data_IF_395387479925
#
_entry.id   IF_395387479925
#
_cell.length_a   1.000
_cell.length_b   1.000
_cell.length_c   1.000
_cell.angle_alpha   90.00
_cell.angle_beta   90.00
_cell.angle_gamma   90.00
#
_symmetry.space_group_name_H-M   'P 1'
#
loop_
_entity.id
_entity.type
_entity.pdbx_description
1 polymer ?
#
# COMPACT_ATOMS: atom_id res chain seq x y z
N UNK A 1 3.81 8.71 -2.10
CA UNK A 1 4.52 7.45 -2.58
C UNK A 1 3.40 6.75 -1.33
N UNK A 2 3.09 6.57 0.05
CA UNK A 2 2.61 5.66 1.29
C UNK A 2 1.20 5.48 0.21
N UNK A 3 0.43 6.40 -0.25
CA UNK A 3 -0.84 6.15 -0.65
C UNK A 3 -0.74 5.16 -1.87
N UNK A 4 0.13 5.19 -2.64
CA UNK A 4 0.18 4.94 -4.01
C UNK A 4 0.63 3.09 -3.66
N UNK A 5 1.35 2.92 -2.57
CA UNK A 5 2.15 1.45 -2.08
C UNK A 5 0.26 0.81 -1.42
N UNK A 6 -0.30 1.83 -0.68
CA UNK A 6 -1.75 0.72 -0.19
C UNK A 6 -2.59 1.04 -1.35
N UNK A 7 -2.77 1.64 -2.75
CA UNK A 7 -3.36 1.57 -3.74
C UNK A 7 -3.05 -0.12 -4.65
N UNK A 8 -1.75 0.15 -4.49
CA UNK A 8 -1.17 -0.89 -5.29
C UNK A 8 -1.28 -2.27 -4.21
N UNK A 9 -1.07 -2.56 -2.97
CA UNK A 9 -1.09 -3.64 -2.11
C UNK A 9 -2.64 -3.78 -2.02
N UNK A 10 -3.53 -2.86 -2.10
CA UNK A 10 -4.71 -3.16 -2.26
C UNK A 10 -5.21 -3.95 -3.92
N UNK A 11 -4.77 -3.46 -4.73
CA UNK A 11 -4.64 -4.17 -6.09
C UNK A 11 -3.99 -5.63 -5.77
N UNK A 12 -2.85 -5.66 -5.36
CA UNK A 12 -2.47 -7.32 -5.32
C UNK A 12 -2.85 -8.20 -4.98
N UNK A 13 -3.92 -7.83 -3.53
CA UNK A 13 -4.63 -8.86 -2.55
C UNK A 13 -5.79 -9.10 -3.58
N UNK A 14 -6.16 -8.48 -4.67
CA UNK A 14 -7.17 -8.38 -5.40
C UNK A 14 -6.73 -9.39 -6.32
N UNK A 15 -5.95 -10.19 -7.09
CA UNK A 15 -5.32 -11.07 -7.37
C UNK A 15 -3.99 -10.06 -9.04
N UNK A 16 -4.22 -9.03 -9.02
CA UNK A 16 -3.09 -8.41 -10.03
C UNK A 16 -1.71 -8.95 -9.46
N UNK A 17 -1.34 -8.97 -10.77
CA UNK A 17 0.40 -9.56 -10.59
C UNK A 17 1.54 -8.62 -11.20
N UNK A 18 0.82 -7.82 -12.01
CA UNK A 18 1.63 -6.45 -12.10
C UNK A 18 0.78 -4.76 -12.43
N UNK A 19 1.93 -4.23 -11.56
CA UNK A 19 1.25 -2.74 -11.54
C UNK A 19 1.37 -2.24 -12.65
N UNK A 20 1.25 -1.37 -13.29
CA UNK A 20 1.59 -0.80 -14.33
C UNK A 20 0.54 0.77 -13.94
N UNK A 21 1.78 1.71 -13.24
CA UNK A 21 0.83 2.94 -12.69
C UNK A 21 0.47 3.87 -14.44
N UNK A 22 -0.53 4.70 -14.00
CA UNK A 22 -0.68 5.32 -15.01
C UNK A 22 -0.06 6.21 -15.78
N UNK A 23 0.65 6.02 -17.39
CA UNK A 23 1.98 6.85 -17.40
C UNK A 23 1.37 8.12 -17.58
N UNK A 24 2.70 8.82 -18.11
CA UNK A 24 2.87 10.25 -18.56
C UNK A 24 1.76 10.34 -19.67
N UNK A 25 1.13 11.82 -19.26
CA UNK A 25 0.34 12.24 -20.93
C UNK A 25 1.98 12.83 -21.73
N UNK A 26 2.88 12.45 -22.12
CA UNK A 26 4.07 13.56 -22.67
C UNK A 26 3.60 13.62 -24.29
N UNK A 27 3.17 14.91 -24.46
CA UNK A 27 2.93 15.50 -25.91
C UNK A 27 3.97 16.37 -26.19
N UNK A 28 4.90 15.79 -27.30
CA UNK A 28 6.46 16.26 -27.77
C UNK A 28 5.59 17.43 -29.48
N UNK A 29 3.76 17.61 -29.34
CA UNK A 29 3.25 18.29 -30.28
C UNK A 29 3.29 20.04 -29.47
N UNK A 30 4.05 20.06 -28.35
CA UNK A 30 3.44 21.66 -28.12
C UNK A 30 2.02 21.69 -27.32
N UNK A 31 1.22 20.76 -27.03
CA UNK A 31 0.30 20.77 -26.59
C UNK A 31 0.11 20.17 -25.15
N UNK A 32 -0.05 21.30 -24.46
CA UNK A 32 -0.28 20.75 -23.30
C UNK A 32 -1.69 20.11 -22.15
N UNK A 33 -1.74 19.14 -22.40
CA UNK A 33 -2.28 17.76 -21.76
C UNK A 33 -2.29 18.33 -20.07
N UNK A 34 -3.22 18.76 -19.45
CA UNK A 34 -2.67 19.31 -17.72
C UNK A 34 -2.95 17.32 -17.38
N UNK A 35 -1.80 17.41 -16.31
CA UNK A 35 -1.93 16.25 -15.74
C UNK A 35 -2.64 15.07 -15.32
N UNK A 36 -2.87 13.80 -15.58
CA UNK A 36 -3.78 12.82 -14.50
C UNK A 36 -3.06 12.74 -13.38
N UNK A 37 -3.66 12.32 -12.42
CA UNK A 37 -3.35 12.65 -10.50
C UNK A 37 -1.82 12.15 -10.11
N UNK A 38 -1.13 11.12 -11.46
CA UNK A 38 -0.16 10.36 -11.18
C UNK A 38 0.92 10.82 -12.01
N UNK A 39 1.73 12.05 -11.77
CA UNK A 39 3.00 12.42 -12.49
C UNK A 39 4.20 11.95 -12.17
N UNK A 40 4.34 10.39 -12.58
CA UNK A 40 5.81 9.44 -12.43
C UNK A 40 6.92 10.17 -13.84
N UNK A 41 7.27 10.60 -13.59
CA UNK A 41 8.36 11.48 -14.05
C UNK A 41 9.78 12.19 -13.25
N UNK A 42 10.87 12.30 -13.96
CA UNK A 42 12.03 12.50 -13.04
C UNK A 42 12.31 13.98 -12.87
N UNK A 43 10.92 14.60 -12.96
CA UNK A 43 10.76 16.20 -12.38
C UNK A 43 10.16 15.89 -11.43
N UNK A 44 9.52 14.77 -10.63
CA UNK A 44 8.81 14.70 -9.70
C UNK A 44 9.60 14.66 -8.28
N UNK A 45 9.56 15.64 -7.28
CA UNK A 45 10.94 15.21 -6.23
C UNK A 45 10.51 13.73 -5.82
N UNK A 46 9.74 12.94 -5.63
CA UNK A 46 9.41 11.85 -5.31
C UNK A 46 10.35 10.52 -6.14
N UNK A 47 10.75 10.90 -7.24
CA UNK A 47 11.11 10.17 -8.19
C UNK A 47 12.25 9.33 -7.95
N UNK A 48 13.16 9.90 -7.24
CA UNK A 48 14.28 8.84 -6.98
C UNK A 48 14.15 7.56 -6.14
N UNK A 49 12.35 8.04 -5.23
CA UNK A 49 11.62 6.82 -4.04
C UNK A 49 11.28 6.15 -4.49
N UNK A 50 10.68 6.18 -6.11
CA UNK A 50 9.89 5.38 -6.57
C UNK A 50 10.31 4.10 -6.90
N UNK A 51 11.79 3.52 -6.91
CA UNK A 51 12.68 2.74 -7.02
C UNK A 51 11.96 1.62 -5.67
N UNK A 52 11.62 2.55 -4.79
CA UNK A 52 11.79 1.47 -3.34
C UNK A 52 10.16 1.20 -3.54
N UNK A 53 9.41 1.34 -4.21
CA UNK A 53 7.84 0.43 -4.68
C UNK A 53 8.30 0.13 -5.56
N UNK A 54 8.84 0.19 -6.45
CA UNK A 54 8.80 -0.70 -7.43
C UNK A 54 9.30 -1.84 -7.06
N UNK A 55 10.69 -1.93 -6.69
CA UNK A 55 11.50 -2.85 -5.79
C UNK A 55 10.30 -4.12 -5.08
N UNK A 56 9.56 -3.18 -4.15
CA UNK A 56 8.41 -4.01 -3.31
C UNK A 56 7.73 -5.04 -3.92
N UNK A 57 6.74 -4.04 -5.08
CA UNK A 57 6.30 -4.56 -5.75
C UNK A 57 6.27 -5.58 -7.14
N UNK A 58 7.62 -5.62 -7.67
CA UNK A 58 8.44 -6.81 -7.76
C UNK A 58 8.26 -7.80 -7.47
N UNK A 59 8.54 -7.68 -5.81
CA UNK A 59 8.44 -9.26 -5.40
C UNK A 59 7.04 -9.58 -5.34
N UNK A 60 6.33 -8.36 -4.96
CA UNK A 60 4.82 -8.66 -4.14
C UNK A 60 4.23 -9.48 -5.11
N UNK A 61 4.07 -8.97 -6.55
CA UNK A 61 3.74 -9.60 -8.04
C UNK A 61 4.15 -10.40 -8.37
N UNK A 62 5.24 -11.44 -8.01
CA UNK A 62 5.59 -12.72 -8.32
C UNK A 62 4.87 -13.68 -7.93
N UNK A 63 3.79 -14.33 -8.04
CA UNK A 63 2.62 -15.08 -8.66
C UNK A 63 1.86 -15.65 -9.55
N UNK A 64 1.52 -16.83 -9.34
CA UNK A 64 1.04 -17.33 -10.31
C UNK A 64 -0.99 -16.76 -10.24
N UNK A 65 -0.94 -15.91 -11.62
CA UNK A 65 -2.95 -15.74 -11.06
C UNK A 65 -3.65 -16.52 -11.95
N UNK A 66 -4.93 -17.11 -10.63
CA UNK A 66 -5.42 -18.16 -10.85
C UNK A 66 -5.43 -19.23 -11.03
N UNK A 67 -3.95 -19.64 -10.64
CA UNK A 67 -3.19 -20.60 -10.05
C UNK A 67 -4.48 -21.49 -9.07
N UNK A 68 -5.32 -20.55 -8.24
CA UNK A 68 -5.60 -21.03 -6.94
C UNK A 68 -7.21 -20.54 -7.66
N UNK A 69 -8.22 -21.63 -8.22
CA UNK A 69 -9.40 -21.56 -8.52
C UNK A 69 -10.31 -21.43 -7.60
N UNK A 70 -10.83 -20.19 -6.70
CA UNK A 70 -11.54 -20.30 -5.52
C UNK A 70 -12.89 -21.09 -5.61
N UNK A 71 -13.29 -21.60 -4.52
CA UNK A 71 -14.58 -22.57 -4.34
C UNK A 71 -15.84 -21.90 -4.54
N UNK A 72 -16.40 -20.49 -4.05
CA UNK A 72 -17.03 -19.55 -3.91
C UNK A 72 -16.93 -18.60 -4.93
N UNK A 73 -17.82 -18.24 -6.18
CA UNK A 73 -18.03 -17.65 -7.22
C UNK A 73 -19.44 -16.71 -6.72
N UNK A 74 -18.75 -15.04 -7.43
CA UNK A 74 -20.26 -14.03 -7.04
C UNK A 74 -20.46 -13.80 -8.13
N UNK A 75 -21.72 -13.87 -8.79
CA UNK A 75 -22.34 -13.61 -9.72
C UNK A 75 -22.22 -12.06 -9.99
N UNK A 76 -21.40 -11.89 -11.02
CA UNK A 76 -21.02 -10.61 -11.42
C UNK A 76 -22.45 -9.78 -12.26
N UNK A 77 -23.32 -9.51 -12.12
CA UNK A 77 -24.21 -8.26 -12.58
C UNK A 77 -23.85 -7.49 -13.28
N UNK A 78 -23.78 -7.29 -14.54
CA UNK A 78 -24.06 -5.64 -14.83
C UNK A 78 -24.93 -5.60 -15.74
N UNK A 79 -25.98 -4.54 -14.19
CA UNK A 79 -26.74 -4.18 -14.55
C UNK A 79 -26.62 -2.78 -14.97
N UNK A 80 -27.03 -3.05 -16.61
CA UNK A 80 -27.24 -1.63 -17.22
C UNK A 80 -25.55 -0.54 -17.50
N UNK A 81 -25.34 -0.62 -18.91
CA UNK A 81 -24.17 0.40 -18.87
C UNK A 81 -24.49 1.54 -18.55
N UNK A 82 -24.01 2.60 -17.47
CA UNK A 82 -24.17 3.82 -16.65
C UNK A 82 -24.33 4.53 -18.25
N UNK A 83 -26.04 5.16 -18.15
CA UNK A 83 -26.46 6.66 -19.33
C UNK A 83 -25.58 7.25 -18.72
N UNK A 84 -24.63 7.57 -19.63
CA UNK A 84 -23.83 9.14 -19.38
C UNK A 84 -23.45 9.21 -18.06
N UNK A 85 -21.99 10.05 -17.93
CA UNK A 85 -21.24 10.46 -16.82
C UNK A 85 -21.70 11.59 -16.27
N UNK A 86 -23.09 11.48 -16.27
CA UNK A 86 -24.16 12.48 -15.94
C UNK A 86 -25.06 12.82 -15.16
N UNK A 87 -25.43 10.89 -15.66
CA UNK A 87 -26.47 10.78 -15.00
C UNK A 87 -26.57 10.04 -13.32
N UNK A 88 -27.49 10.24 -12.58
CA UNK A 88 -27.54 9.66 -11.54
C UNK A 88 -27.89 8.64 -11.72
N UNK A 89 -27.31 7.61 -10.57
CA UNK A 89 -27.31 6.25 -10.48
C UNK A 89 -28.74 5.97 -9.82
N UNK A 90 -29.54 5.43 -11.16
CA UNK A 90 -30.90 4.93 -10.54
C UNK A 90 -30.89 4.18 -8.94
N UNK A 91 -32.06 4.44 -7.93
CA UNK A 91 -31.85 3.74 -6.83
C UNK A 91 -31.67 2.90 -6.32
N UNK A 92 -32.19 1.95 -7.25
CA UNK A 92 -32.37 0.43 -7.40
C UNK A 92 -31.11 0.07 -7.75
N UNK A 93 -30.28 0.30 -8.50
CA UNK A 93 -28.96 0.18 -8.91
C UNK A 93 -27.70 0.66 -7.57
N UNK A 94 -28.09 1.34 -7.09
CA UNK A 94 -26.95 2.07 -5.39
C UNK A 94 -27.62 0.50 -4.65
N UNK A 95 -28.68 0.60 -4.55
CA UNK A 95 -28.73 -0.22 -3.39
C UNK A 95 -28.52 -1.70 -3.71
N UNK A 96 -28.43 -2.09 -4.99
CA UNK A 96 -27.82 -3.30 -5.71
C UNK A 96 -26.16 -3.58 -5.31
N UNK A 97 -25.59 -2.48 -5.91
CA UNK A 97 -24.51 -1.86 -5.99
C UNK A 97 -24.12 -2.31 -3.81
N UNK A 98 -24.63 -1.60 -3.09
CA UNK A 98 -24.63 -1.56 -1.25
C UNK A 98 -24.62 -2.87 -1.30
N UNK A 99 -25.48 -3.86 -1.33
CA UNK A 99 -25.82 -5.20 -1.14
C UNK A 99 -23.98 -6.10 -2.10
N UNK A 100 -24.31 -6.24 -2.65
CA UNK A 100 -23.11 -6.29 -3.40
C UNK A 100 -21.66 -6.19 -2.39
N UNK A 101 -21.39 -4.95 -2.37
CA UNK A 101 -20.82 -4.82 -1.35
C UNK A 101 -20.34 -5.11 0.07
N UNK A 102 -21.93 -5.05 0.65
CA UNK A 102 -21.40 -5.76 2.08
C UNK A 102 -20.81 -6.82 2.18
N UNK A 103 -21.52 -8.07 1.01
CA UNK A 103 -21.39 -9.31 1.05
C UNK A 103 -19.82 -9.42 0.07
N UNK A 104 -19.11 -8.88 -0.53
CA UNK A 104 -17.88 -9.23 -0.46
C UNK A 104 -17.30 -8.53 0.70
N UNK A 105 -17.32 -7.14 1.61
CA UNK A 105 -16.54 -7.10 2.90
C UNK A 105 -16.59 -7.96 3.75
N UNK A 106 -18.17 -9.19 3.90
CA UNK A 106 -17.84 -10.36 4.80
C UNK A 106 -17.18 -11.36 4.39
N UNK A 107 -17.17 -11.69 3.00
CA UNK A 107 -15.96 -12.70 2.13
C UNK A 107 -14.64 -12.11 2.83
N UNK A 108 -14.39 -11.06 2.85
CA UNK A 108 -13.14 -10.90 2.93
C UNK A 108 -12.86 -10.64 4.42
N UNK A 109 -13.50 -9.94 5.27
CA UNK A 109 -13.64 -10.67 6.70
C UNK A 109 -13.10 -11.82 6.84
N UNK A 110 -14.16 -12.87 6.30
CA UNK A 110 -13.74 -14.47 7.07
C UNK A 110 -13.18 -15.15 6.18
N UNK A 111 -11.90 -14.31 5.71
CA UNK A 111 -11.00 -14.82 4.80
C UNK A 111 -11.59 -15.75 3.71
N UNK A 112 -11.96 -15.74 3.22
CA UNK A 112 -12.93 -16.33 2.21
C UNK A 112 -12.75 -15.88 0.66
N UNK A 113 -11.44 -16.49 -0.33
CA UNK A 113 -11.37 -16.64 -1.21
C UNK A 113 -12.66 -16.62 -2.49
N UNK A 114 -12.80 -15.57 -3.16
CA UNK A 114 -13.67 -15.43 -3.94
C UNK A 114 -13.20 -15.04 -5.34
N UNK A 115 -14.32 -15.30 -6.40
CA UNK A 115 -13.83 -14.42 -7.73
C UNK A 115 -15.00 -13.99 -8.34
N UNK A 116 -14.98 -13.24 -9.29
CA UNK A 116 -16.91 -13.01 -9.88
C UNK A 116 -16.98 -13.93 -11.03
N UNK A 117 -18.02 -14.83 -11.00
CA UNK A 117 -18.64 -15.04 -12.28
C UNK A 117 -19.13 -14.23 -13.22
N UNK A 118 -19.42 -14.61 -14.40
CA UNK A 118 -20.26 -14.12 -15.29
C UNK A 118 -21.23 -15.17 -16.16
N UNK A 119 -22.46 -14.61 -17.09
CA UNK A 119 -22.90 -15.35 -17.71
C UNK A 119 -22.62 -16.57 -18.76
N UNK A 120 -21.13 -16.34 -19.00
CA UNK A 120 -20.22 -17.64 -19.81
C UNK A 120 -19.99 -18.84 -18.99
N UNK A 121 -19.51 -18.14 -17.64
CA UNK A 121 -19.25 -19.06 -16.63
C UNK A 121 -20.59 -20.01 -15.83
N UNK A 122 -21.64 -19.23 -16.34
CA UNK A 122 -22.89 -20.23 -16.14
C UNK A 122 -23.35 -21.38 -16.89
N UNK A 123 -22.93 -21.60 -18.11
CA UNK A 123 -22.82 -22.46 -19.01
C UNK A 123 -21.48 -22.91 -19.45
N UNK A 124 -20.26 -22.67 -18.85
CA UNK A 124 -18.96 -23.24 -18.85
C UNK A 124 -18.96 -24.53 -18.30
N UNK A 125 -17.57 -25.45 -18.87
CA UNK A 125 -17.43 -26.81 -18.03
C UNK A 125 -16.59 -26.80 -16.87
N UNK A 126 -16.11 -25.53 -16.45
CA UNK A 126 -15.71 -25.52 -14.88
C UNK A 126 -16.77 -24.20 -14.30
N UNK A 127 -17.36 -25.10 -13.08
CA UNK A 127 -17.83 -24.62 -12.03
C UNK A 127 -17.95 -24.77 -10.82
N UNK A 128 -18.29 -23.80 -9.88
CA UNK A 128 -17.47 -23.53 -8.60
C UNK A 128 -18.36 -24.91 -7.51
N UNK A 129 -17.80 -24.96 -6.32
CA UNK A 129 -18.29 -25.65 -5.48
C UNK A 129 -20.16 -24.85 -4.84
N UNK A 130 -19.42 -23.32 -4.58
CA UNK A 130 -20.97 -22.39 -4.61
C UNK A 130 -20.68 -20.91 -5.48
N UNK A 131 -22.11 -21.02 -5.92
CA UNK A 131 -22.37 -20.27 -6.83
C UNK A 131 -23.51 -18.90 -5.49
N UNK A 132 -22.69 -17.64 -5.54
CA UNK A 132 -23.48 -16.76 -4.80
C UNK A 132 -24.04 -15.66 -5.72
N UNK A 133 -25.44 -15.37 -5.59
CA UNK A 133 -26.27 -14.36 -5.77
C UNK A 133 -26.37 -13.18 -5.36
N UNK A 134 -25.95 -12.06 -5.61
CA UNK A 134 -26.21 -11.12 -4.83
C UNK A 134 -27.85 -10.67 -4.58
N UNK A 135 -28.30 -11.00 -5.15
CA UNK A 135 -29.63 -10.72 -5.20
C UNK A 135 -31.03 -11.75 -5.80
N UNK A 136 -31.95 -11.59 -6.18
CA UNK A 136 -32.96 -13.00 -6.43
C UNK A 136 -32.90 -12.73 -8.12
N UNK A 137 -32.77 -13.82 -8.46
CA UNK A 137 -32.42 -14.27 -10.14
C UNK A 137 -33.39 -13.85 -11.13
N UNK A 138 -32.87 -13.66 -12.22
CA UNK A 138 -33.20 -13.82 -13.31
C UNK A 138 -33.37 -14.37 -13.98
N UNK A 139 -34.34 -14.70 -15.48
CA UNK A 139 -34.45 -15.61 -16.16
C UNK A 139 -33.75 -16.15 -16.66
N UNK A 140 -32.75 -15.87 -17.11
CA UNK A 140 -31.74 -16.11 -17.65
C UNK A 140 -30.98 -16.95 -17.00
N UNK A 141 -30.23 -16.45 -15.92
CA UNK A 141 -29.97 -17.12 -14.45
C UNK A 141 -30.67 -18.72 -13.98
N UNK A 142 -31.99 -18.57 -13.98
CA UNK A 142 -32.57 -19.83 -13.64
C UNK A 142 -33.20 -20.87 -14.84
N UNK A 143 -32.54 -20.30 -15.91
CA UNK A 143 -32.46 -21.35 -17.06
C UNK A 143 -31.01 -22.47 -16.72
N UNK A 144 -30.27 -21.36 -16.40
CA UNK A 144 -28.80 -22.32 -15.92
C UNK A 144 -28.88 -22.85 -14.35
N UNK A 145 -29.57 -22.96 -14.17
CA UNK A 145 -29.96 -23.44 -12.52
C UNK A 145 -29.91 -25.03 -12.24
N UNK A 146 -31.15 -25.63 -13.54
CA UNK A 146 -30.98 -26.81 -13.04
C UNK A 146 -29.56 -28.05 -13.89
N UNK A 147 -28.92 -27.37 -14.44
CA UNK A 147 -27.72 -27.93 -14.77
C UNK A 147 -26.78 -28.05 -13.45
N UNK A 148 -26.66 -26.48 -13.14
CA UNK A 148 -25.73 -26.24 -11.64
C UNK A 148 -26.06 -27.31 -10.68
N UNK A 149 -27.13 -26.95 -10.41
CA UNK A 149 -27.65 -27.86 -9.20
C UNK A 149 -27.25 -29.91 -9.65
N UNK A 150 -27.80 -29.87 -11.07
CA UNK A 150 -26.96 -31.52 -11.08
C UNK A 150 -25.58 -31.71 -11.28
N UNK A 151 -24.59 -30.97 -11.65
CA UNK A 151 -23.35 -30.82 -11.17
C UNK A 151 -23.07 -30.64 -9.56
N UNK A 152 -23.94 -30.66 -8.65
CA UNK A 152 -23.77 -30.06 -7.49
C UNK A 152 -23.22 -28.90 -6.60
N UNK A 153 -22.86 -27.98 -8.11
CA UNK A 153 -23.33 -26.88 -7.23
C UNK A 153 -24.24 -26.42 -6.32
N UNK A 154 -23.55 -25.53 -5.40
CA UNK A 154 -24.75 -24.99 -4.10
C UNK A 154 -24.94 -23.45 -4.71
N UNK A 155 -26.05 -23.31 -5.03
CA UNK A 155 -26.78 -21.73 -5.10
C UNK A 155 -27.32 -21.29 -4.30
N UNK A 156 -26.49 -20.06 -3.60
CA UNK A 156 -27.54 -19.15 -2.41
C UNK A 156 -27.57 -17.79 -2.87
N UNK A 157 -28.23 -17.40 -2.24
CA UNK A 157 -28.88 -15.51 -2.14
C UNK A 157 -28.06 -14.94 -1.30
N UNK A 158 -27.13 -14.13 -1.32
CA UNK A 158 -26.50 -13.01 -0.37
C UNK A 158 -25.47 -14.11 0.37
N UNK A 159 -25.85 -13.70 1.79
CA UNK A 159 -24.56 -13.98 2.71
C UNK A 159 -25.06 -15.26 3.52
N UNK A 160 -24.59 -16.58 3.12
CA UNK A 160 -24.83 -17.83 4.11
C UNK A 160 -23.61 -17.89 5.43
N UNK A 161 -23.82 -18.84 6.50
CA UNK A 161 -23.09 -19.07 7.18
C UNK A 161 -22.10 -20.63 6.85
N UNK A 162 -22.64 -21.18 5.87
CA UNK A 162 -22.40 -22.31 5.52
C UNK A 162 -20.89 -21.73 4.47
N UNK A 163 -20.45 -20.67 3.98
CA UNK A 163 -19.82 -20.07 3.30
C UNK A 163 -18.40 -20.38 4.61
N UNK A 164 -18.74 -19.89 5.56
CA UNK A 164 -17.16 -19.58 5.86
C UNK A 164 -16.63 -21.35 6.25
N UNK A 165 -17.03 -22.23 5.99
CA UNK A 165 -16.17 -23.56 5.24
C UNK A 165 -15.25 -23.43 4.54
N UNK A 166 -15.43 -22.25 3.32
CA UNK A 166 -14.40 -22.39 2.61
C UNK A 166 -13.21 -20.85 3.19
N UNK A 167 -13.36 -20.44 3.94
CA UNK A 167 -12.02 -19.78 4.64
C UNK A 167 -11.11 -20.60 4.30
N UNK A 168 -9.82 -19.77 3.89
CA UNK A 168 -8.51 -20.14 3.39
C UNK A 168 -7.29 -20.45 4.73
N UNK A 169 -7.88 -19.65 5.97
CA UNK A 169 -7.25 -19.89 6.86
C UNK A 169 -8.53 -19.61 8.02
N UNK A 170 -8.38 -20.43 9.40
CA UNK A 170 -8.88 -20.70 10.67
C UNK A 170 -8.50 -19.39 11.32
N UNK A 171 -9.26 -18.05 11.03
CA UNK A 171 -8.99 -17.08 12.03
C UNK A 171 -9.28 -17.42 13.94
N UNK A 172 -8.05 -16.42 14.30
CA UNK A 172 -8.41 -16.46 15.81
C UNK A 172 -8.67 -15.10 15.96
N UNK A 173 -10.14 -15.30 17.04
CA UNK A 173 -10.49 -13.54 17.48
C UNK A 173 -11.50 -13.14 16.54
N UNK A 174 -12.62 -12.16 17.12
CA UNK A 174 -13.90 -11.96 16.17
C UNK A 174 -13.79 -10.43 15.61
N UNK A 175 -12.38 -10.19 15.16
CA UNK A 175 -12.02 -9.19 14.18
C UNK A 175 -11.48 -8.98 13.63
N UNK A 176 -10.98 -10.21 12.21
CA UNK A 176 -10.32 -9.96 11.19
C UNK A 176 -10.48 -8.10 10.10
N UNK A 177 -9.56 -7.76 9.93
CA UNK A 177 -9.57 -6.58 9.25
C UNK A 177 -8.66 -6.52 8.00
N UNK A 178 -7.80 -7.67 8.17
CA UNK A 178 -6.64 -7.72 6.86
C UNK A 178 -7.35 -8.11 5.67
N UNK A 179 -6.84 -8.19 4.84
CA UNK A 179 -7.32 -9.00 3.45
C UNK A 179 -6.10 -9.89 3.14
N UNK A 180 -6.95 -11.27 2.47
CA UNK A 180 -6.46 -12.38 2.53
C UNK A 180 -5.90 -12.63 1.28
N UNK A 181 -5.19 -13.54 0.64
CA UNK A 181 -5.14 -13.87 -1.08
C UNK A 181 -4.27 -15.41 -0.98
N UNK A 182 -5.05 -16.41 -0.71
CA UNK A 182 -4.09 -17.56 -1.32
C UNK A 182 -3.37 -17.34 -2.30
N UNK A 183 -2.02 -17.83 -2.71
CA UNK A 183 -1.42 -17.89 -4.08
C UNK A 183 -0.57 -19.00 -4.54
N UNK A 184 -0.43 -19.05 -5.76
CA UNK A 184 0.94 -20.09 -5.96
C UNK A 184 2.04 -19.05 -6.12
N UNK A 185 3.31 -19.50 -5.94
CA UNK A 185 4.76 -18.69 -6.30
C UNK A 185 5.87 -19.78 -6.74
N UNK A 186 6.56 -19.88 -7.62
CA UNK A 186 8.15 -20.47 -7.67
C UNK A 186 8.40 -21.31 -6.46
N UNK A 187 8.56 -20.40 -5.39
CA UNK A 187 9.01 -21.04 -4.37
C UNK A 187 8.34 -21.81 -3.56
N UNK A 188 6.50 -22.46 -4.14
CA UNK A 188 5.55 -23.11 -3.26
C UNK A 188 4.20 -22.30 -2.77
N UNK A 189 3.21 -22.83 -2.63
CA UNK A 189 2.31 -22.32 -2.02
C UNK A 189 2.66 -21.27 -0.72
N UNK A 190 1.29 -20.27 -0.69
CA UNK A 190 1.85 -18.91 -0.07
C UNK A 190 0.05 -18.54 0.52
N UNK A 191 0.26 -16.77 0.96
CA UNK A 191 -0.77 -16.36 1.72
C UNK A 191 -0.12 -15.24 1.96
N UNK A 192 -1.06 -14.07 0.84
CA UNK A 192 -0.57 -12.40 0.81
C UNK A 192 -1.32 -12.16 2.19
N UNK A 193 -1.04 -11.78 3.04
CA UNK A 193 -2.08 -10.72 4.00
C UNK A 193 -1.51 -8.94 4.12
N UNK A 194 -3.15 -8.22 3.62
CA UNK A 194 -2.63 -6.72 3.85
C UNK A 194 -4.03 -6.45 4.61
N UNK A 195 -3.10 -5.20 5.45
CA UNK A 195 -3.75 -4.21 6.32
C UNK A 195 -4.09 -3.33 5.26
N UNK A 196 -5.76 -3.13 5.28
CA UNK A 196 -6.28 -1.88 4.57
C UNK A 196 -6.58 -0.64 5.82
N UNK A 197 -6.22 -0.79 7.00
CA UNK A 197 -6.78 0.15 7.63
C UNK A 197 -5.84 1.27 8.12
N UNK A 198 -5.80 2.10 8.96
CA UNK A 198 -4.58 2.87 9.08
C UNK A 198 -4.42 2.72 10.82
N UNK A 199 -4.51 1.50 11.55
CA UNK A 199 -4.05 1.78 12.22
C UNK A 199 -3.27 -0.09 12.40
N UNK A 200 -2.42 -0.21 13.36
CA UNK A 200 -1.59 -1.54 13.50
C UNK A 200 -2.13 -2.68 14.16
N UNK A 201 -2.01 -3.65 12.74
CA UNK A 201 -2.71 -5.09 13.17
C UNK A 201 -2.02 -6.02 13.84
N UNK A 202 -2.51 -7.25 14.20
CA UNK A 202 -1.95 -8.33 14.83
C UNK A 202 -3.14 -9.12 13.88
N UNK A 203 -2.66 -9.96 12.90
CA UNK A 203 -2.96 -10.76 11.95
C UNK A 203 -2.65 -12.60 12.63
N UNK A 204 -4.33 -13.19 12.97
CA UNK A 204 -3.64 -14.30 13.72
C UNK A 204 -4.86 -15.79 13.25
N UNK A 205 -4.12 -16.63 13.16
CA UNK A 205 -4.72 -17.88 12.56
C UNK A 205 -4.30 -19.34 13.06
N UNK A 206 -5.00 -19.85 13.23
CA UNK A 206 -4.42 -21.59 13.63
C UNK A 206 -3.80 -22.32 12.35
N UNK A 207 -2.83 -23.09 12.78
CA UNK A 207 -2.38 -23.45 11.48
C UNK A 207 -1.25 -24.78 12.32
N UNK A 208 -1.64 -25.79 11.85
CA UNK A 208 -0.45 -27.17 11.61
C UNK A 208 0.42 -27.57 10.87
N UNK A 209 0.69 -26.70 9.97
CA UNK A 209 1.97 -26.33 9.00
C UNK A 209 2.46 -25.45 9.47
N UNK A 210 4.22 -25.74 9.03
CA UNK A 210 5.14 -24.78 8.77
C UNK A 210 5.25 -23.43 8.56
N UNK A 211 5.43 -22.12 8.12
CA UNK A 211 5.32 -21.04 7.80
C UNK A 211 6.56 -20.41 8.19
N UNK A 212 6.99 -19.37 6.60
CA UNK A 212 8.08 -18.84 6.68
C UNK A 212 7.39 -17.42 5.80
N UNK A 213 7.87 -16.34 6.48
CA UNK A 213 7.95 -15.25 5.35
C UNK A 213 8.69 -15.13 4.50
N UNK A 214 8.09 -14.96 3.08
CA UNK A 214 8.98 -14.47 1.72
C UNK A 214 8.63 -12.69 2.08
N UNK A 215 9.88 -11.97 2.64
CA UNK A 215 9.79 -10.77 2.78
C UNK A 215 10.11 -9.85 1.51
N UNK A 216 9.01 -8.86 1.15
CA UNK A 216 8.81 -8.19 -0.24
C UNK A 216 9.26 -6.88 0.72
N UNK A 217 9.36 -6.65 2.03
CA UNK A 217 10.47 -5.74 2.68
C UNK A 217 10.83 -6.53 3.56
N UNK A 218 12.13 -6.60 3.93
CA UNK A 218 12.71 -7.34 4.87
C UNK A 218 13.03 -6.20 6.30
N UNK A 219 12.55 -5.16 6.34
CA UNK A 219 12.79 -4.12 7.20
C UNK A 219 11.58 -5.00 8.43
N UNK A 220 10.46 -4.54 7.78
CA UNK A 220 8.95 -4.81 8.70
C UNK A 220 8.94 -6.13 8.84
N UNK A 221 10.30 -7.34 8.01
CA UNK A 221 9.91 -8.31 8.22
C UNK A 221 10.96 -8.88 9.66
N UNK A 222 12.30 -8.25 10.04
CA UNK A 222 12.95 -8.39 11.09
C UNK A 222 12.69 -7.61 11.98
N UNK A 223 11.99 -6.68 11.91
CA UNK A 223 11.34 -5.75 13.31
C UNK A 223 9.54 -6.40 13.93
N UNK A 224 9.66 -7.03 12.79
CA UNK A 224 8.03 -7.63 13.24
C UNK A 224 8.44 -9.03 12.79
N UNK A 225 9.21 -10.02 13.23
CA UNK A 225 8.72 -11.23 13.10
C UNK A 225 7.79 -11.99 12.96
N UNK A 226 7.36 -13.11 12.10
CA UNK A 226 6.49 -14.23 12.62
C UNK A 226 6.14 -14.85 13.66
N UNK A 227 5.42 -15.11 14.39
CA UNK A 227 5.05 -15.47 15.91
C UNK A 227 4.28 -16.74 15.92
N UNK A 228 4.63 -18.26 16.05
CA UNK A 228 4.36 -19.12 16.11
C UNK A 228 4.20 -19.70 17.80
N UNK A 229 2.68 -19.87 18.50
CA UNK A 229 2.79 -20.74 19.64
C UNK A 229 1.26 -21.29 19.80
N UNK A 230 1.55 -22.49 20.14
CA UNK A 230 0.44 -23.21 20.69
C UNK A 230 -0.30 -23.50 19.05
N UNK A 231 0.07 -23.95 17.99
CA UNK A 231 -0.56 -23.90 16.79
C UNK A 231 -1.73 -22.93 16.41
N UNK A 232 -1.05 -21.29 17.15
CA UNK A 232 -1.38 -19.94 16.63
C UNK A 232 0.00 -19.40 16.11
N UNK A 233 -0.23 -18.93 14.57
CA UNK A 233 0.60 -18.13 13.68
C UNK A 233 0.28 -16.41 13.73
N UNK A 234 1.04 -15.52 14.09
CA UNK A 234 0.70 -13.82 15.10
C UNK A 234 1.99 -13.56 13.74
N UNK A 235 1.09 -11.90 12.99
CA UNK A 235 2.16 -11.43 12.20
C UNK A 235 1.61 -10.02 12.36
N UNK A 236 2.19 -8.87 13.04
CA UNK A 236 1.95 -7.85 13.34
C UNK A 236 1.79 -7.21 11.45
N UNK A 237 1.38 -6.38 11.37
CA UNK A 237 1.31 -5.57 9.99
C UNK A 237 0.50 -3.84 10.47
N UNK A 238 1.63 -3.15 10.17
CA UNK A 238 1.09 -1.85 10.00
C UNK A 238 0.50 -1.40 9.07
N UNK A 239 0.17 0.14 9.13
CA UNK A 239 -1.10 0.60 7.85
C UNK A 239 -0.39 0.45 6.62
N UNK A 240 -1.17 -0.17 5.68
CA UNK A 240 -0.61 -0.43 4.77
C UNK A 240 -0.07 -1.34 4.43
N UNK A 241 0.55 -2.28 4.92
CA UNK A 241 1.59 -2.84 5.01
C UNK A 241 0.90 -4.22 4.27
N UNK A 242 1.57 -5.51 3.56
CA UNK A 242 1.63 -6.24 3.09
C UNK A 242 2.68 -7.41 3.33
N UNK A 243 2.56 -8.46 3.74
CA UNK A 243 3.31 -9.80 3.94
C UNK A 243 3.04 -10.93 3.03
N UNK A 244 4.06 -11.75 2.91
CA UNK A 244 4.01 -13.02 1.89
C UNK A 244 4.19 -14.19 2.81
N UNK A 245 3.53 -14.81 3.36
CA UNK A 245 3.54 -15.96 3.73
C UNK A 245 4.14 -17.40 2.83
N UNK A 246 4.96 -18.15 3.10
CA UNK A 246 5.44 -19.12 2.43
C UNK A 246 5.06 -20.33 3.42
N UNK A 247 4.31 -21.89 2.77
CA UNK A 247 4.02 -23.03 3.14
C UNK A 247 5.67 -23.67 2.84
N UNK A 248 5.88 -24.23 4.69
CA UNK A 248 6.81 -25.23 4.26
C UNK A 248 6.72 -26.78 5.11
N UNK A 249 7.45 -27.68 4.45
CA UNK A 249 7.28 -28.84 5.33
C UNK A 249 7.87 -28.72 6.31
N UNK A 250 8.85 -27.70 6.67
CA UNK A 250 9.26 -27.86 8.40
C UNK A 250 9.25 -26.56 8.85
N UNK A 251 9.22 -26.29 10.54
CA UNK A 251 9.50 -25.19 10.79
C UNK A 251 10.38 -24.19 11.09
N UNK A 252 10.66 -23.06 10.51
CA UNK A 252 11.40 -22.29 10.30
C UNK A 252 12.35 -21.59 11.70
N UNK A 253 13.24 -21.54 11.70
CA UNK A 253 14.39 -20.68 12.48
C UNK A 253 13.81 -19.99 13.57
N UNK A 254 14.23 -20.48 14.98
CA UNK A 254 14.68 -19.75 16.06
C UNK A 254 14.11 -18.08 16.02
N UNK A 255 13.34 -17.70 17.20
CA UNK A 255 13.39 -16.19 16.93
C UNK A 255 14.34 -15.60 17.11
N UNK A 256 14.59 -14.34 16.22
CA UNK A 256 15.88 -13.47 16.64
C UNK A 256 15.60 -12.97 18.22
N UNK A 257 16.81 -12.22 18.64
CA UNK A 257 16.54 -11.90 19.90
C UNK A 257 15.59 -10.21 19.69
N UNK A 258 14.91 -9.45 20.49
CA UNK A 258 13.77 -8.50 20.21
C UNK A 258 15.23 -7.69 20.36
N UNK A 259 14.70 -6.17 19.45
CA UNK A 259 15.34 -5.41 19.71
C UNK A 259 15.05 -4.49 21.20
N UNK A 260 15.93 -4.04 21.21
CA UNK A 260 15.87 -3.01 22.57
C UNK A 260 15.97 -1.95 21.80
N UNK A 261 15.02 -1.34 22.48
CA UNK A 261 14.36 0.84 21.49
C UNK A 261 14.98 1.48 22.48
N UNK A 262 15.64 2.42 22.82
CA UNK A 262 16.28 3.52 22.98
C UNK A 262 15.45 4.89 22.39
N UNK A 263 14.81 5.80 22.77
CA UNK A 263 14.00 6.49 22.34
C UNK A 263 15.95 7.64 22.16
N UNK A 264 15.27 8.56 21.21
CA UNK A 264 16.35 9.37 20.68
C UNK A 264 16.12 11.08 20.38
N UNK A 265 16.80 12.11 20.69
CA UNK A 265 16.16 13.31 20.61
C UNK A 265 17.39 13.57 19.99
N UNK A 266 17.06 13.84 18.40
CA UNK A 266 17.94 14.66 17.39
C UNK A 266 18.13 15.79 17.39
N UNK A 267 18.67 16.59 17.39
CA UNK A 267 18.46 18.47 16.45
C UNK A 267 19.19 18.05 15.08
N UNK A 268 18.25 18.43 13.88
CA UNK A 268 18.45 17.87 12.45
C UNK A 268 18.28 19.56 12.33
N UNK A 269 19.16 19.66 11.36
CA UNK A 269 19.81 20.85 10.77
C UNK A 269 19.06 21.12 9.41
N UNK A 270 18.53 22.03 8.07
CA UNK A 270 18.25 22.06 7.86
C UNK A 270 19.47 22.45 6.08
N UNK A 271 20.20 21.59 5.60
CA UNK A 271 21.65 22.41 5.33
C UNK A 271 21.26 22.33 3.84
N UNK A 272 20.45 21.71 3.23
CA UNK A 272 20.59 21.92 1.63
C UNK A 272 18.53 21.81 1.32
N UNK A 273 18.57 22.39 0.48
CA UNK A 273 16.88 22.56 -0.05
C UNK A 273 17.10 22.72 -1.25
N UNK A 274 16.10 21.79 -2.20
CA UNK A 274 16.14 21.76 -3.25
C UNK A 274 14.19 21.97 -3.75
N UNK A 275 13.85 22.93 -4.08
CA UNK A 275 12.56 23.71 -5.02
C UNK A 275 12.13 23.63 -5.79
N UNK A 276 10.96 22.57 -6.06
CA UNK A 276 10.61 22.24 -7.17
C UNK A 276 10.33 23.63 -7.81
N UNK A 277 10.20 24.05 -9.27
CA UNK A 277 9.53 25.19 -9.57
C UNK A 277 9.04 24.87 -11.07
N UNK A 278 7.71 24.48 -11.19
CA UNK A 278 6.54 24.54 -12.21
C UNK A 278 6.02 25.68 -12.26
N UNK A 279 5.89 25.69 -14.50
CA UNK A 279 5.48 26.93 -14.71
C UNK A 279 4.14 27.11 -16.05
N UNK A 280 3.47 27.55 -16.24
CA UNK A 280 2.78 27.69 -17.02
C UNK A 280 3.67 27.78 -18.55
N UNK A 281 4.99 28.31 -18.67
CA UNK A 281 5.49 28.67 -20.00
C UNK A 281 7.18 28.24 -20.13
N UNK A 282 7.56 28.29 -18.83
CA UNK A 282 8.70 27.84 -18.53
C UNK A 282 8.74 25.93 -18.60
N UNK A 283 10.27 25.53 -18.95
CA UNK A 283 9.70 23.90 -18.43
C UNK A 283 10.30 23.83 -16.36
N UNK A 284 9.83 22.53 -16.24
CA UNK A 284 10.13 22.44 -14.77
C UNK A 284 11.46 22.46 -14.33
N UNK A 285 11.71 22.92 -13.26
CA UNK A 285 13.06 22.77 -13.02
C UNK A 285 13.52 23.42 -10.92
N UNK A 286 14.30 22.53 -10.70
CA UNK A 286 14.57 22.31 -8.96
C UNK A 286 15.66 23.80 -8.89
N UNK A 287 15.39 24.68 -8.09
CA UNK A 287 16.19 25.75 -7.32
C UNK A 287 17.13 25.46 -6.46
N UNK A 288 18.08 25.26 -5.95
CA UNK A 288 18.79 24.62 -4.68
C UNK A 288 19.29 26.30 -3.96
N UNK A 289 18.60 26.33 -2.78
CA UNK A 289 19.74 26.69 -1.48
C UNK A 289 20.33 25.80 -0.23
N UNK A 290 21.14 26.95 0.31
CA UNK A 290 22.07 26.30 1.51
C UNK A 290 21.47 26.77 2.58
N UNK A 291 20.20 26.36 3.04
CA UNK A 291 19.67 27.82 4.05
C UNK A 291 20.30 27.56 5.33
N UNK A 292 20.79 26.56 5.89
CA UNK A 292 21.47 25.95 7.12
C UNK A 292 20.77 26.42 8.67
N UNK A 293 19.11 26.14 8.35
CA UNK A 293 18.64 26.77 9.66
C UNK A 293 18.27 25.21 10.26
N UNK A 294 17.86 25.12 11.77
CA UNK A 294 17.17 24.14 12.43
C UNK A 294 16.23 24.02 12.33
N UNK A 295 15.44 22.30 12.20
CA UNK A 295 14.27 21.76 11.51
C UNK A 295 13.65 22.38 13.00
N UNK A 296 12.09 22.81 12.70
CA UNK A 296 11.69 22.92 13.97
C UNK A 296 11.12 21.89 14.72
N UNK A 297 11.02 22.08 15.88
CA UNK A 297 10.58 20.82 16.95
C UNK A 297 9.20 19.98 17.07
N UNK A 298 8.68 20.40 15.76
CA UNK A 298 7.74 19.39 15.47
C UNK A 298 7.71 18.53 14.53
N UNK A 299 9.38 18.43 14.11
CA UNK A 299 9.77 18.06 12.46
C UNK A 299 9.24 18.52 11.71
N UNK A 300 8.57 19.29 11.48
CA UNK A 300 7.65 19.67 10.22
C UNK A 300 8.36 20.95 9.15
N UNK A 301 9.00 21.07 8.12
CA UNK A 301 9.83 21.94 7.55
C UNK A 301 8.39 23.10 7.00
N UNK A 302 8.58 24.52 7.56
CA UNK A 302 7.18 25.78 7.64
C UNK A 302 7.45 26.42 6.37
N UNK A 303 8.33 26.03 5.56
CA UNK A 303 7.93 26.96 4.17
C UNK A 303 6.10 26.99 3.39
N UNK A 304 6.09 28.14 2.82
CA UNK A 304 4.78 28.15 2.16
C UNK A 304 5.27 27.80 0.80
N UNK A 305 4.15 26.55 0.50
CA UNK A 305 4.24 26.10 -0.96
C UNK A 305 5.05 25.43 -1.11
N UNK A 306 5.90 25.16 0.09
CA UNK A 306 6.85 23.86 -0.62
C UNK A 306 7.09 22.86 -1.78
N UNK A 307 7.59 22.17 -2.10
CA UNK A 307 7.72 21.28 -2.89
C UNK A 307 9.25 20.64 -3.35
N UNK A 308 9.79 19.83 -2.81
CA UNK A 308 10.81 19.53 -3.50
C UNK A 308 11.72 18.43 -2.22
N UNK A 309 13.02 18.63 -2.38
CA UNK A 309 13.23 17.92 -1.85
C UNK A 309 14.28 18.34 -0.36
N UNK A 310 14.60 18.17 0.57
CA UNK A 310 15.73 19.01 1.66
C UNK A 310 16.27 17.62 1.77
N UNK A 311 17.36 18.20 2.47
CA UNK A 311 18.61 17.47 3.02
C UNK A 311 18.49 18.01 4.61
N UNK A 312 18.61 16.96 5.61
CA UNK A 312 18.35 17.52 7.08
C UNK A 312 20.22 16.73 7.77
N UNK A 313 20.74 17.33 8.57
CA UNK A 313 21.89 17.05 8.98
C UNK A 313 21.47 17.23 10.54
N UNK A 314 22.03 15.94 11.14
CA UNK A 314 21.83 15.51 13.09
C UNK A 314 23.47 15.00 13.56
N UNK A 315 23.53 15.33 14.70
CA UNK A 315 24.92 14.14 15.14
C UNK A 315 24.39 13.47 16.02
N UNK A 316 25.05 11.98 15.90
CA UNK A 316 24.58 11.18 16.86
C UNK A 316 25.50 10.70 17.86
N UNK A 317 25.95 10.64 19.10
CA UNK A 317 26.63 10.14 20.01
C UNK A 317 26.20 8.81 20.15
N UNK A 318 27.32 7.82 20.35
CA UNK A 318 26.72 6.69 20.84
C UNK A 318 27.96 6.21 21.20
N UNK A 319 27.46 5.04 22.75
CA UNK A 319 28.71 5.13 23.73
C UNK A 319 29.49 3.85 23.21
N UNK A 320 28.99 3.37 22.28
CA UNK A 320 30.08 1.75 21.82
C UNK A 320 29.06 1.71 20.30
N UNK A 321 29.73 0.53 20.10
CA UNK A 321 29.69 0.68 18.15
C UNK A 321 28.49 -0.19 18.24
N UNK A 322 27.87 -0.17 17.42
CA UNK A 322 25.98 -0.76 17.21
C UNK A 322 25.49 -0.61 16.02
N UNK A 323 24.72 -2.09 15.93
CA UNK A 323 23.92 -2.35 14.67
C UNK A 323 22.66 -2.31 14.70
N UNK A 324 21.72 -1.96 14.21
CA UNK A 324 20.11 -2.05 14.77
C UNK A 324 19.51 -1.32 13.55
N UNK A 325 18.26 -0.39 13.95
CA UNK A 325 17.54 0.44 13.24
C UNK A 325 17.37 1.82 13.54
N UNK A 326 17.48 3.05 12.52
CA UNK A 326 17.25 4.25 12.88
C UNK A 326 15.66 3.97 12.72
N UNK A 327 14.53 4.39 14.04
CA UNK A 327 12.86 4.07 13.17
C UNK A 327 12.78 5.71 13.79
N UNK A 328 11.87 6.07 12.42
CA UNK A 328 11.31 7.43 12.56
C UNK A 328 9.60 6.80 12.71
N UNK A 329 8.90 7.51 13.62
CA UNK A 329 7.18 7.30 13.46
C UNK A 329 6.73 8.10 12.61
N UNK A 330 6.81 9.17 11.48
CA UNK A 330 6.93 9.35 10.07
C UNK A 330 7.76 10.07 9.33
N UNK A 331 7.78 9.94 8.41
CA UNK A 331 8.41 10.40 6.77
C UNK A 331 7.71 11.55 5.79
N UNK A 332 7.87 12.26 5.90
CA UNK A 332 6.82 13.34 4.61
C UNK A 332 7.08 13.28 3.63
N UNK A 333 7.24 13.11 2.39
CA UNK A 333 6.97 11.36 2.09
C UNK A 333 7.96 9.97 1.69
N UNK A 334 8.95 10.40 1.69
CA UNK A 334 9.93 9.59 1.33
C UNK A 334 11.48 9.90 1.81
N UNK A 335 11.76 8.92 2.62
CA UNK A 335 13.64 9.22 2.94
C UNK A 335 14.56 8.33 2.26
N UNK A 336 16.09 8.77 2.73
CA UNK A 336 16.80 8.34 2.22
C UNK A 336 17.94 8.97 3.58
N UNK A 337 18.62 8.20 3.99
CA UNK A 337 19.05 8.00 5.19
C UNK A 337 20.56 7.87 4.88
N UNK A 338 22.11 8.33 5.20
CA UNK A 338 23.07 8.28 5.19
C UNK A 338 23.57 8.42 6.54
N UNK A 339 24.90 7.48 6.83
CA UNK A 339 25.65 7.40 8.14
C UNK A 339 26.68 7.29 7.92
N UNK A 340 27.59 8.29 8.71
CA UNK A 340 29.00 8.73 7.80
C UNK A 340 29.62 8.81 6.94
N UNK A 341 28.46 9.60 6.31
CA UNK A 341 28.36 9.16 4.47
C UNK A 341 27.80 8.02 3.19
N UNK A 342 28.24 6.96 4.22
CA UNK A 342 27.17 5.62 3.63
C UNK A 342 26.18 5.49 3.46
N UNK A 343 25.48 5.57 2.66
CA UNK A 343 23.91 5.09 2.20
C UNK A 343 23.64 3.61 2.71
N UNK A 344 22.94 4.13 4.41
CA UNK A 344 21.67 3.22 4.86
C UNK A 344 20.63 2.53 3.48
N UNK A 345 19.80 3.62 3.59
CA UNK A 345 18.76 3.03 2.76
C UNK A 345 17.76 4.02 2.23
N UNK A 346 17.00 3.89 1.48
CA UNK A 346 15.70 4.57 0.91
C UNK A 346 14.58 3.79 1.35
N UNK A 347 13.69 4.86 2.44
CA UNK A 347 11.99 4.70 1.99
C UNK A 347 11.11 5.28 1.84
N UNK A 348 10.07 4.60 1.21
CA UNK A 348 8.65 5.31 0.63
C UNK A 348 7.74 4.95 1.03
N UNK A 349 7.58 4.03 2.18
CA UNK A 349 6.59 3.50 3.32
C UNK A 349 7.27 3.04 4.14
N UNK A 350 6.10 3.09 5.09
CA UNK A 350 6.22 2.82 6.21
C UNK A 350 6.53 0.97 6.62
N UNK A 351 7.18 0.03 7.33
CA UNK A 351 8.03 1.20 8.66
C UNK A 351 8.94 2.28 8.36
N UNK A 352 9.54 3.09 8.92
CA UNK A 352 10.03 4.00 8.83
C UNK A 352 11.37 3.90 9.26
N UNK A 353 12.47 2.82 8.85
CA UNK A 353 13.32 2.38 9.88
C UNK A 353 14.49 2.07 8.63
N UNK A 354 15.42 2.18 8.92
CA UNK A 354 16.61 2.00 8.49
C UNK A 354 17.89 1.53 8.93
N UNK A 355 18.66 0.64 8.42
CA UNK A 355 19.75 -0.09 8.86
C UNK A 355 20.91 0.67 9.21
N UNK A 356 21.23 0.65 10.57
CA UNK A 356 22.21 1.84 10.80
C UNK A 356 23.37 0.73 11.39
N UNK A 357 24.72 1.23 11.14
CA UNK A 357 25.92 0.87 12.16
C UNK A 357 26.61 2.03 12.17
N UNK A 358 26.83 2.09 13.63
CA UNK A 358 27.23 3.50 13.88
C UNK A 358 28.34 2.92 14.77
N UNK A 359 29.50 3.53 14.99
CA UNK A 359 30.77 3.31 15.65
C UNK A 359 30.43 3.62 16.89
N UNK A 360 31.52 3.99 17.40
CA UNK A 360 31.61 4.21 19.26
C UNK A 360 32.17 6.05 18.63
N UNK A 361 31.37 6.61 20.16
CA UNK A 361 31.36 8.32 19.71
C UNK A 361 30.40 9.06 19.06
N UNK A 362 31.36 9.72 17.85
CA UNK A 362 30.04 10.45 17.03
C UNK A 362 29.94 10.58 15.87
N UNK A 363 28.36 10.01 15.26
CA UNK A 363 28.45 9.48 14.09
C UNK A 363 27.92 11.12 13.50
N UNK A 364 28.18 10.94 12.25
CA UNK A 364 26.98 11.91 11.34
C UNK A 364 26.11 11.17 10.38
N UNK A 365 24.56 11.51 10.45
CA UNK A 365 23.56 11.56 9.83
C UNK A 365 23.07 12.44 8.89
N UNK A 366 22.88 11.86 7.97
CA UNK A 366 22.35 12.60 6.73
C UNK A 366 21.06 11.93 6.22
N UNK A 367 19.89 12.78 6.32
CA UNK A 367 18.81 12.49 5.48
C UNK A 367 18.04 13.51 4.74
N UNK A 368 18.02 12.53 3.52
CA UNK A 368 17.35 13.11 2.57
C UNK A 368 15.35 13.23 2.43
N UNK A 369 14.57 13.93 2.50
CA UNK A 369 13.30 13.95 2.56
C UNK A 369 12.95 14.65 1.14
N UNK A 370 11.85 13.53 0.44
CA UNK A 370 11.55 13.76 -0.42
C UNK A 370 10.04 14.49 0.02
N UNK A 371 9.55 15.37 -0.82
CA UNK A 371 7.88 15.90 -0.57
C UNK A 371 7.52 15.74 -1.69
N UNK A 372 5.69 16.09 -1.59
CA UNK A 372 5.10 15.71 -3.14
C UNK A 372 5.17 17.06 -3.63
N UNK A 373 4.87 16.82 -5.17
CA UNK A 373 4.55 17.95 -5.78
C UNK A 373 3.33 18.97 -5.61
N UNK A 374 2.33 18.31 -4.60
CA UNK A 374 1.10 18.86 -4.19
C UNK A 374 0.60 20.57 -4.25
N UNK A 375 1.66 20.98 -3.63
CA UNK A 375 1.70 22.28 -3.31
C UNK A 375 2.31 23.61 -4.58
N UNK A 376 3.33 23.04 -5.04
CA UNK A 376 3.86 24.24 -6.38
C UNK A 376 3.00 23.34 -7.24
N UNK A 377 2.09 22.42 -7.82
CA UNK A 377 0.90 22.39 -8.28
C UNK A 377 -0.24 23.52 -7.97
N UNK A 378 -0.32 23.31 -6.87
CA UNK A 378 -1.82 24.31 -6.21
C UNK A 378 -1.10 26.18 -7.02
N UNK A 379 -0.19 25.87 -6.22
CA UNK A 379 0.36 27.52 -6.38
C UNK A 379 0.52 27.58 -8.15
N UNK A 380 1.15 26.96 -8.97
CA UNK A 380 1.30 27.12 -10.23
C UNK A 380 -0.04 27.18 -10.86
N UNK A 381 -1.39 26.25 -10.31
CA UNK A 381 -2.40 26.29 -10.92
C UNK A 381 -3.19 27.33 -10.83
N UNK A 382 -3.20 28.09 -9.08
CA UNK A 382 -3.52 29.63 -8.79
C UNK A 382 -2.95 30.61 -9.20
N UNK A 383 -1.69 30.39 -10.07
CA UNK A 383 -1.13 31.61 -10.04
C UNK A 383 -1.07 32.16 -11.58
N UNK A 384 -0.91 31.01 -12.35
CA UNK A 384 -0.06 31.10 -13.77
C UNK A 384 -1.08 30.10 -14.49
N UNK A 385 -1.86 29.45 -14.24
CA UNK A 385 -3.01 28.16 -15.22
C UNK A 385 -4.02 28.71 -14.98
N UNK A 386 -4.60 29.24 -13.96
CA UNK A 386 -6.17 29.23 -13.79
C UNK A 386 -6.35 30.63 -14.39
N UNK A 387 -5.72 31.91 -14.10
CA UNK A 387 -5.64 33.47 -14.93
C UNK A 387 -5.76 33.36 -16.21
N UNK A 388 -5.18 32.11 -17.17
CA UNK A 388 -4.90 31.70 -18.30
C UNK A 388 -5.97 30.49 -18.70
N UNK A 389 -7.29 31.11 -18.32
CA UNK A 389 -8.52 30.01 -18.68
C UNK A 389 -8.25 28.75 -18.53
N UNK A 390 -7.46 27.69 -18.01
CA UNK A 390 -7.14 26.55 -17.72
C UNK A 390 -8.37 26.43 -16.29
N UNK A 391 -8.90 25.20 -16.60
CA UNK A 391 -9.73 24.90 -15.51
C UNK A 391 -9.74 23.57 -15.47
N UNK A 392 -9.76 22.64 -14.27
CA UNK A 392 -10.03 21.46 -14.69
C UNK A 392 -11.30 20.92 -13.62
N UNK A 393 -12.07 20.10 -14.59
CA UNK A 393 -13.24 19.45 -14.81
C UNK A 393 -13.19 18.72 -13.84
N UNK A 394 -11.73 17.57 -13.16
CA UNK A 394 -12.40 17.06 -12.05
C UNK A 394 -12.59 17.65 -10.64
N UNK A 395 -11.98 18.96 -10.47
CA UNK A 395 -11.08 19.68 -9.51
C UNK A 395 -12.53 19.94 -8.62
N UNK A 396 -13.60 20.34 -9.37
CA UNK A 396 -15.70 20.35 -8.53
C UNK A 396 -15.49 19.45 -7.75
N UNK A 397 -15.15 18.06 -8.16
CA UNK A 397 -14.99 16.48 -7.59
C UNK A 397 -14.38 16.82 -6.58
N UNK A 398 -12.70 16.90 -6.46
CA UNK A 398 -11.93 16.68 -5.78
C UNK A 398 -11.67 18.25 -4.85
N UNK A 399 -12.84 19.51 -4.62
CA UNK A 399 -13.30 20.16 -3.58
C UNK A 399 -13.41 19.20 -2.53
N UNK A 400 -13.93 18.31 -2.25
CA UNK A 400 -14.46 17.00 -1.10
C UNK A 400 -13.39 16.01 -0.85
N UNK A 401 -11.76 16.40 -1.15
CA UNK A 401 -10.68 15.69 -0.54
C UNK A 401 -9.85 16.78 -0.93
N UNK A 402 -9.54 17.72 -0.20
CA UNK A 402 -8.98 18.42 0.27
C UNK A 402 -7.86 18.17 1.09
N UNK A 403 -6.57 17.06 1.19
CA UNK A 403 -5.81 17.33 1.54
C UNK A 403 -4.33 17.51 1.49
N UNK A 404 -4.52 18.22 2.18
CA UNK A 404 -3.22 18.91 2.13
C UNK A 404 -1.94 18.32 3.07
N UNK A 405 -1.49 18.10 1.45
CA UNK A 405 -0.08 17.45 1.48
C UNK A 405 1.13 18.44 1.76
N UNK A 406 0.79 19.09 2.12
CA UNK A 406 1.62 20.40 2.57
C UNK A 406 2.97 19.70 3.36
N UNK A 407 2.76 19.05 4.26
CA UNK A 407 3.94 18.28 5.07
C UNK A 407 5.16 18.04 4.76
N UNK A 408 6.72 18.21 5.25
CA UNK A 408 7.32 17.99 4.63
C UNK A 408 8.55 17.55 5.87
N UNK A 409 9.29 16.84 6.03
CA UNK A 409 10.44 16.32 7.36
C UNK A 409 9.69 15.04 7.70
N UNK A 410 10.20 15.02 9.33
CA UNK A 410 10.15 14.10 9.73
C UNK A 410 9.51 13.54 11.48
N UNK A 411 8.40 14.13 11.30
CA UNK A 411 7.02 14.49 12.86
C UNK A 411 6.90 13.29 13.65
N UNK A 412 6.87 13.44 14.62
CA UNK A 412 6.99 12.12 15.41
C UNK A 412 8.20 11.82 16.03
N UNK A 413 8.66 10.66 16.99
CA UNK A 413 9.36 10.49 17.87
C UNK A 413 10.60 9.64 17.03
N UNK A 414 11.83 9.44 17.41
CA UNK A 414 12.70 8.80 16.77
C UNK A 414 13.16 7.81 17.93
N UNK A 415 14.04 6.70 17.28
CA UNK A 415 13.79 5.62 18.08
C UNK A 415 15.22 4.83 17.22
N UNK A 416 16.22 4.84 18.23
CA UNK A 416 17.65 3.01 17.93
C UNK A 416 16.84 1.85 18.45
N UNK A 417 16.54 1.38 17.66
CA UNK A 417 16.78 -0.17 17.69
C UNK A 417 17.89 -1.06 17.56
N UNK A 418 18.66 -1.39 18.43
CA UNK A 418 19.53 -2.81 18.68
C UNK A 418 19.36 -4.01 19.00
N UNK A 419 20.06 -4.89 18.42
CA UNK A 419 20.03 -6.07 19.10
C UNK A 419 21.46 -6.09 20.26
N UNK A 420 21.35 -6.35 21.11
CA UNK A 420 22.48 -7.13 22.03
C UNK A 420 23.22 -8.21 21.15
N UNK A 421 24.52 -8.51 21.20
CA UNK A 421 25.25 -8.88 20.22
C UNK A 421 25.64 -9.99 21.19
#
# INVERSE_FOLDING_TARGET
LPVMHWVANTLLIQGITRILPMPYLYGDMKLRKICCSTDISHRNPQWEAIKALTDFWNIAGQFDAGANEPDVWVLARTEYPVPDVLSPIPEKQRQAGMRVNVLLDRLEHEAIPWRFANYNDLFGQHLPKILVLPSAPDKWETEAFPRLREAGVQIITGWDDCLKKHACVSLVGERNVCRVLPCVRPEGEGLMVFNPSDETVTFRFRTSKAWTELPADRVLAELHPIVCSDGILSLVLPPGALRILLKRKEAAQEALPAFTKQPLHLQWTVTKEERLSLSAEKPTRFRSITPNIPLPADGLYKEKDFSGKLTLEAELDAPESVSGYLVFERICHAGELFVNGRKSGLRAFAPWAFSVKLREGKNTLKLRVFSSAGNEWRRCFREELEPRGWFNNYAHRLKQYLVDDADVGIPGSIALFCRKG
#
